data_IF_833472169538
#
_entry.id   IF_833472169538
#
_cell.length_a   1.000
_cell.length_b   1.000
_cell.length_c   1.000
_cell.angle_alpha   90.00
_cell.angle_beta   90.00
_cell.angle_gamma   90.00
#
_symmetry.space_group_name_H-M   'P 1'
#
loop_
_entity.id
_entity.type
_entity.pdbx_description
1 polymer ?
#
# COMPACT_ATOMS: atom_id res chain seq x y z
N UNK A 1 33.35 4.91 7.09
CA UNK A 1 32.05 5.40 7.77
C UNK A 1 30.57 5.75 7.20
N UNK A 2 29.50 4.87 7.37
CA UNK A 2 27.99 4.68 6.83
C UNK A 2 27.31 5.98 7.86
N UNK A 3 27.37 7.18 7.01
CA UNK A 3 26.49 8.34 8.18
C UNK A 3 25.05 7.67 8.91
N UNK A 4 24.65 8.14 9.57
CA UNK A 4 23.39 7.86 10.27
C UNK A 4 21.96 7.63 9.51
N UNK A 5 22.15 8.60 8.33
CA UNK A 5 21.65 8.57 7.60
C UNK A 5 21.16 6.81 6.61
N UNK A 6 22.27 6.81 5.85
CA UNK A 6 22.11 5.12 5.36
C UNK A 6 22.33 3.91 6.15
N UNK A 7 22.62 4.22 7.31
CA UNK A 7 21.91 3.07 7.98
C UNK A 7 20.82 3.45 8.49
N UNK A 8 19.89 4.08 8.58
CA UNK A 8 18.63 4.22 8.31
C UNK A 8 18.37 3.66 7.07
N UNK A 9 18.66 4.61 6.29
CA UNK A 9 17.74 4.11 4.73
C UNK A 9 17.96 2.46 4.46
N UNK A 10 19.31 1.50 4.63
CA UNK A 10 19.34 0.92 4.76
C UNK A 10 17.98 0.10 5.81
N UNK A 11 18.43 0.00 6.96
CA UNK A 11 17.89 -0.14 7.97
C UNK A 11 16.47 -0.39 7.47
N UNK A 12 15.41 0.36 6.83
CA UNK A 12 14.30 0.74 6.61
C UNK A 12 14.36 0.28 5.24
N UNK A 13 15.04 -0.13 4.12
CA UNK A 13 14.96 0.02 2.92
C UNK A 13 14.29 1.35 2.14
N UNK A 14 14.76 2.25 2.29
CA UNK A 14 14.45 3.38 1.50
C UNK A 14 15.50 3.63 0.73
N UNK A 15 15.00 3.56 -0.45
CA UNK A 15 16.02 4.48 -1.88
C UNK A 15 15.67 6.07 -1.99
N UNK A 16 14.77 6.11 -1.64
CA UNK A 16 14.62 7.84 -2.06
C UNK A 16 15.87 8.85 -1.86
N UNK A 17 16.46 9.27 -2.89
CA UNK A 17 17.75 10.04 -2.62
C UNK A 17 17.56 11.41 -1.95
N UNK A 18 15.85 11.64 -1.65
CA UNK A 18 15.78 12.95 -1.57
C UNK A 18 15.25 13.14 0.27
N UNK A 19 15.03 11.98 0.52
CA UNK A 19 14.97 11.90 2.60
C UNK A 19 16.25 11.58 2.72
N UNK A 20 16.52 12.68 3.68
CA UNK A 20 17.68 12.81 4.34
C UNK A 20 17.10 12.38 5.84
N UNK A 21 17.59 11.19 6.75
CA UNK A 21 17.17 11.01 8.09
C UNK A 21 18.23 12.13 9.02
N UNK A 22 17.73 12.60 9.85
CA UNK A 22 18.78 13.34 11.04
C UNK A 22 18.73 12.91 11.99
N UNK A 23 18.27 12.49 12.84
CA UNK A 23 18.10 11.45 14.20
C UNK A 23 16.90 10.39 14.39
N UNK A 24 16.41 9.68 15.45
CA UNK A 24 15.55 9.13 15.74
C UNK A 24 15.45 9.26 17.74
N UNK A 25 13.97 8.85 18.03
CA UNK A 25 13.48 9.03 19.04
C UNK A 25 12.59 7.83 19.59
N UNK A 26 12.51 7.96 20.31
CA UNK A 26 11.63 6.35 21.14
C UNK A 26 10.58 7.32 22.21
N UNK A 27 9.14 7.09 21.77
CA UNK A 27 7.92 7.91 22.13
C UNK A 27 6.91 6.64 23.06
N UNK A 28 6.39 7.16 24.05
CA UNK A 28 5.44 6.31 24.70
C UNK A 28 4.32 7.03 24.48
N UNK A 29 3.41 6.28 23.75
CA UNK A 29 1.99 6.56 22.88
C UNK A 29 0.95 5.58 23.90
N UNK A 30 0.27 6.05 24.69
CA UNK A 30 -0.48 5.28 25.24
C UNK A 30 -0.12 3.47 25.41
N UNK A 31 1.29 3.91 26.20
CA UNK A 31 1.77 2.76 27.22
C UNK A 31 2.42 2.11 25.89
N UNK A 32 2.48 2.18 24.95
CA UNK A 32 3.41 1.95 23.79
C UNK A 32 4.70 2.75 23.16
N UNK A 33 5.85 1.61 23.35
CA UNK A 33 6.94 2.47 23.01
C UNK A 33 7.32 2.52 21.07
N UNK A 34 6.92 3.62 20.55
CA UNK A 34 7.17 4.15 18.80
C UNK A 34 8.72 4.48 18.96
N UNK A 35 8.90 3.58 18.07
CA UNK A 35 10.12 4.16 17.07
C UNK A 35 9.89 5.34 16.03
N UNK A 36 10.75 6.71 16.42
CA UNK A 36 10.11 7.48 15.68
C UNK A 36 11.56 8.14 14.78
N UNK A 37 11.77 8.00 13.71
CA UNK A 37 12.61 8.43 12.74
C UNK A 37 12.57 9.62 12.58
N UNK A 38 12.54 11.01 12.70
CA UNK A 38 13.36 12.38 12.04
C UNK A 38 13.52 12.43 10.33
N UNK A 39 12.82 12.70 9.56
CA UNK A 39 13.21 12.83 8.08
C UNK A 39 12.90 14.37 7.67
N UNK A 40 13.88 14.77 6.30
CA UNK A 40 13.08 15.67 5.89
C UNK A 40 13.13 15.13 4.28
N UNK A 41 12.25 15.18 3.81
CA UNK A 41 12.06 15.27 1.88
C UNK A 41 12.29 16.33 1.54
N UNK A 42 13.25 16.58 0.61
CA UNK A 42 13.68 17.67 0.14
C UNK A 42 13.41 17.86 -1.77
N UNK A 43 12.92 18.72 -1.85
CA UNK A 43 12.51 19.19 -3.50
C UNK A 43 13.48 19.83 -4.36
N UNK A 44 14.65 18.96 -5.54
CA UNK A 44 15.95 19.86 -5.99
C UNK A 44 15.73 20.17 -7.03
N UNK A 45 14.05 19.92 -7.43
CA UNK A 45 13.69 20.59 -8.50
C UNK A 45 12.17 20.88 -9.13
N UNK A 46 11.85 21.98 -10.04
CA UNK A 46 10.31 22.12 -10.22
C UNK A 46 9.74 20.97 -10.68
N UNK A 47 9.00 20.55 -10.18
CA UNK A 47 8.23 19.37 -10.70
C UNK A 47 7.28 19.68 -12.10
N UNK A 48 7.14 21.06 -12.79
CA UNK A 48 6.43 21.41 -13.61
C UNK A 48 7.42 21.99 -15.23
N UNK A 49 8.15 22.76 -14.69
CA UNK A 49 9.67 23.10 -15.35
C UNK A 49 10.67 22.86 -15.45
N UNK A 50 10.97 22.05 -14.24
CA UNK A 50 12.48 21.33 -14.35
C UNK A 50 13.46 22.44 -13.23
N UNK A 51 13.35 23.44 -13.38
CA UNK A 51 14.26 24.67 -12.59
C UNK A 51 14.57 24.26 -11.82
N UNK A 52 16.13 24.71 -11.24
CA UNK A 52 16.45 24.59 -9.90
C UNK A 52 16.61 25.37 -8.75
N UNK A 53 15.93 26.97 -9.75
CA UNK A 53 15.45 28.06 -9.11
C UNK A 53 14.18 28.16 -8.13
N UNK A 54 14.58 27.46 -7.11
CA UNK A 54 13.41 27.18 -5.62
C UNK A 54 13.62 28.20 -4.57
N UNK A 55 12.30 28.87 -4.33
CA UNK A 55 12.22 29.69 -3.01
C UNK A 55 11.89 28.57 -2.09
N UNK A 56 12.27 28.92 -1.33
CA UNK A 56 11.47 27.97 0.28
C UNK A 56 10.64 28.21 0.58
N UNK A 57 9.25 27.68 1.13
CA UNK A 57 8.04 27.79 0.86
C UNK A 57 7.25 26.91 2.07
N UNK A 58 8.12 26.83 3.14
CA UNK A 58 7.76 26.18 4.67
C UNK A 58 7.97 24.99 4.36
N UNK A 59 7.21 24.13 4.80
CA UNK A 59 7.19 22.37 5.16
C UNK A 59 5.79 22.59 5.55
N UNK A 60 5.60 20.94 5.17
CA UNK A 60 4.62 19.73 5.62
C UNK A 60 5.14 18.46 6.79
N UNK A 61 4.67 18.63 7.74
CA UNK A 61 5.02 17.38 8.45
C UNK A 61 3.86 16.27 8.35
N UNK A 62 4.30 15.39 7.89
CA UNK A 62 3.30 13.65 8.03
C UNK A 62 4.06 12.98 8.79
N UNK A 63 3.33 12.09 9.57
CA UNK A 63 3.64 10.95 10.14
C UNK A 63 3.53 9.65 9.29
N UNK A 64 4.25 9.27 9.23
CA UNK A 64 4.70 7.67 8.05
C UNK A 64 4.23 6.52 8.70
N UNK A 65 3.55 5.45 8.95
CA UNK A 65 3.81 4.39 9.85
C UNK A 65 4.59 3.24 9.07
N UNK A 66 5.65 2.45 9.61
CA UNK A 66 6.84 1.70 9.49
C UNK A 66 6.33 0.23 9.49
N UNK A 67 6.05 -0.69 8.75
CA UNK A 67 6.51 -2.01 9.12
C UNK A 67 7.27 -2.20 9.45
N UNK A 68 7.90 -2.73 10.53
CA UNK A 68 9.25 -3.61 10.70
C UNK A 68 9.15 -5.14 10.97
N UNK A 69 10.22 -5.73 11.29
CA UNK A 69 9.85 -7.12 11.33
C UNK A 69 9.58 -7.28 13.03
N UNK A 70 9.71 -6.47 13.67
CA UNK A 70 9.37 -6.86 15.04
C UNK A 70 8.03 -5.74 15.24
N UNK A 71 7.23 -6.31 15.49
CA UNK A 71 5.54 -5.49 15.80
C UNK A 71 5.69 -4.97 17.03
N UNK A 72 6.25 -5.12 17.68
CA UNK A 72 5.94 -4.74 19.50
C UNK A 72 6.96 -3.42 19.46
N UNK A 73 7.96 -3.27 18.56
CA UNK A 73 8.25 -1.75 18.46
C UNK A 73 7.48 -1.12 17.10
N UNK A 74 6.77 -0.70 17.19
CA UNK A 74 5.82 0.18 15.82
C UNK A 74 7.13 1.49 15.40
N UNK A 75 6.96 1.52 14.27
CA UNK A 75 8.05 2.18 13.19
C UNK A 75 7.16 3.41 12.68
N UNK A 76 7.20 5.06 13.26
CA UNK A 76 6.99 5.69 12.31
C UNK A 76 8.31 6.67 12.18
N UNK A 77 7.81 7.27 10.31
CA UNK A 77 8.73 8.29 10.25
C UNK A 77 8.02 9.17 10.27
N UNK A 78 8.59 10.50 11.05
CA UNK A 78 7.89 12.07 10.82
C UNK A 78 8.82 12.74 9.82
N UNK A 79 8.12 12.74 8.73
CA UNK A 79 8.35 13.18 7.81
C UNK A 79 8.76 14.52 7.32
N UNK A 80 9.11 15.62 7.47
CA UNK A 80 9.52 16.73 6.96
C UNK A 80 9.16 17.28 5.25
N UNK A 81 8.09 17.27 4.95
CA UNK A 81 8.14 17.93 3.25
C UNK A 81 8.61 18.98 2.92
N UNK A 82 9.15 19.64 2.25
CA UNK A 82 9.80 20.95 1.54
C UNK A 82 8.78 20.98 0.86
N UNK A 83 8.13 22.47 0.94
CA UNK A 83 7.17 23.02 0.09
C UNK A 83 7.89 24.34 -0.40
N UNK A 84 7.92 24.11 -2.09
CA UNK A 84 8.46 25.31 -2.65
C UNK A 84 7.47 26.26 -3.56
N UNK A 85 8.59 27.54 -3.68
CA UNK A 85 7.82 28.09 -4.72
C UNK A 85 9.12 28.13 -5.84
N UNK A 86 8.64 27.78 -7.51
CA UNK A 86 9.17 28.05 -8.29
C UNK A 86 9.65 29.72 -8.76
N UNK A 87 10.97 30.15 -9.18
CA UNK A 87 10.90 31.75 -9.49
C UNK A 87 10.79 31.86 -10.84
N UNK A 88 10.69 31.00 -11.39
CA UNK A 88 10.73 31.01 -13.35
C UNK A 88 9.40 30.45 -13.65
N UNK A 89 8.84 29.41 -12.93
CA UNK A 89 7.37 29.30 -13.56
C UNK A 89 6.64 29.57 -12.55
N UNK A 90 6.50 29.92 -11.66
CA UNK A 90 5.65 30.60 -10.41
C UNK A 90 4.40 29.91 -9.43
N UNK A 91 5.01 28.52 -10.15
CA UNK A 91 4.24 27.29 -9.36
C UNK A 91 4.32 26.91 -7.81
N UNK A 92 3.67 26.63 -7.05
CA UNK A 92 4.02 25.92 -6.10
C UNK A 92 3.64 24.41 -5.89
N UNK A 93 4.76 24.09 -5.02
CA UNK A 93 4.85 22.26 -5.02
C UNK A 93 5.38 22.07 -3.55
N UNK A 94 4.86 20.81 -3.47
CA UNK A 94 5.38 19.88 -1.89
C UNK A 94 5.95 18.97 -2.71
N UNK A 95 7.53 18.89 -1.97
CA UNK A 95 8.33 17.52 -2.35
C UNK A 95 7.06 16.04 -2.07
N UNK A 96 7.36 15.21 -3.04
CA UNK A 96 6.77 13.75 -2.77
C UNK A 96 7.99 12.91 -3.32
N UNK A 97 7.32 11.44 -2.43
CA UNK A 97 8.35 10.39 -2.81
C UNK A 97 7.64 9.14 -2.69
N UNK A 98 8.28 7.96 -3.45
CA UNK A 98 7.95 6.92 -3.30
C UNK A 98 7.65 6.50 -2.05
N UNK A 99 7.79 6.77 -0.83
CA UNK A 99 7.95 5.78 0.41
C UNK A 99 6.53 5.97 0.52
N UNK A 100 5.77 6.66 0.19
CA UNK A 100 4.18 7.09 0.74
C UNK A 100 3.62 8.01 -0.44
N UNK A 101 2.04 7.29 -0.15
CA UNK A 101 1.00 7.77 -1.66
C UNK A 101 0.70 9.35 -1.30
N UNK A 102 0.34 10.00 -1.78
CA UNK A 102 -0.58 11.36 -1.45
C UNK A 102 -1.60 11.09 -0.69
N UNK A 103 -1.65 11.31 0.64
CA UNK A 103 -2.58 11.27 1.24
C UNK A 103 -3.01 9.93 2.07
N UNK A 104 -1.73 9.35 1.91
CA UNK A 104 -1.78 7.81 2.87
C UNK A 104 -0.55 7.97 3.88
N UNK A 105 -0.85 7.43 5.01
CA UNK A 105 0.13 7.55 6.46
C UNK A 105 0.55 6.23 6.42
N UNK A 106 0.50 5.20 5.64
CA UNK A 106 1.35 3.66 5.53
C UNK A 106 2.54 4.04 4.31
N UNK A 107 3.82 3.51 4.89
CA UNK A 107 4.70 3.06 3.81
C UNK A 107 4.04 2.47 2.73
N UNK A 108 4.73 2.88 1.28
CA UNK A 108 4.48 1.55 0.08
C UNK A 108 5.15 0.33 0.66
N UNK A 109 5.85 -0.05 1.38
CA UNK A 109 6.59 -0.84 1.69
C UNK A 109 6.21 -1.69 2.51
N UNK A 110 5.22 -0.97 3.55
CA UNK A 110 4.31 -1.88 4.58
C UNK A 110 3.09 -2.50 3.61
N UNK A 111 2.54 -1.73 2.91
CA UNK A 111 1.77 -2.03 2.30
C UNK A 111 1.84 -3.32 1.45
N UNK A 112 3.40 -3.71 0.76
CA UNK A 112 3.75 -4.62 0.14
C UNK A 112 3.83 -6.11 1.26
N UNK A 113 4.03 -5.66 2.60
CA UNK A 113 4.32 -6.86 2.99
C UNK A 113 3.12 -7.01 3.55
N UNK A 114 1.97 -6.16 3.62
CA UNK A 114 0.68 -6.47 4.11
C UNK A 114 -0.07 -7.05 3.05
N UNK A 115 0.19 -7.34 1.87
CA UNK A 115 -0.27 -8.20 0.56
C UNK A 115 0.70 -9.26 0.37
N UNK A 116 1.99 -9.58 0.39
CA UNK A 116 2.59 -10.62 0.85
C UNK A 116 1.79 -11.72 2.27
N UNK A 117 1.49 -11.15 3.29
CA UNK A 117 1.01 -11.90 3.63
C UNK A 117 -0.75 -12.49 3.99
N UNK A 118 -1.38 -11.76 3.04
CA UNK A 118 -2.22 -11.77 2.39
C UNK A 118 -2.83 -13.07 1.14
N UNK A 119 -1.21 -13.65 0.59
CA UNK A 119 -1.05 -14.68 -0.03
C UNK A 119 -0.61 -15.44 0.67
N UNK A 120 -0.52 -15.41 2.12
CA UNK A 120 -0.51 -16.80 3.17
C UNK A 120 -1.61 -17.26 3.68
N UNK A 121 -2.19 -18.65 4.05
CA UNK A 121 -3.25 -19.26 4.60
C UNK A 121 -3.58 -18.50 5.76
N UNK A 122 -3.80 -17.31 5.98
CA UNK A 122 -3.94 -16.14 7.02
C UNK A 122 -5.17 -15.41 7.48
N UNK A 123 -6.03 -15.62 8.19
CA UNK A 123 -6.69 -14.43 8.32
C UNK A 123 -6.61 -12.88 8.65
N UNK A 124 -7.33 -11.83 8.16
CA UNK A 124 -6.97 -10.42 7.65
C UNK A 124 -7.23 -9.94 9.24
N UNK A 125 -7.50 -10.39 10.48
CA UNK A 125 -7.38 -9.84 11.86
C UNK A 125 -5.89 -10.30 12.44
N UNK A 126 -5.25 -11.28 11.81
CA UNK A 126 -4.31 -12.16 12.03
C UNK A 126 -3.07 -11.29 11.77
N UNK A 127 -3.69 -11.09 10.04
CA UNK A 127 -2.61 -10.58 9.24
C UNK A 127 -2.45 -8.96 10.11
N UNK A 128 -3.78 -8.06 10.33
CA UNK A 128 -3.92 -7.30 11.60
C UNK A 128 -3.06 -6.83 12.67
N UNK A 129 -3.16 -7.47 13.17
CA UNK A 129 -2.54 -7.97 14.69
C UNK A 129 -0.92 -7.74 14.60
N UNK A 130 -0.45 -8.54 13.68
CA UNK A 130 0.87 -8.67 13.23
C UNK A 130 1.76 -7.93 12.84
N UNK A 131 0.97 -6.72 12.02
CA UNK A 131 1.43 -5.76 11.42
C UNK A 131 1.26 -4.86 12.10
N UNK A 132 0.62 -4.12 13.16
CA UNK A 132 -0.21 -3.62 14.09
C UNK A 132 -0.37 -2.27 13.41
N UNK A 133 -1.56 -2.83 12.46
CA UNK A 133 -2.53 -2.03 11.65
C UNK A 133 -3.98 -2.68 11.96
N UNK A 134 -5.24 -1.65 11.69
CA UNK A 134 -6.34 -2.24 11.90
C UNK A 134 -7.23 -2.97 10.54
N UNK A 135 -7.53 -3.94 11.27
CA UNK A 135 -8.43 -5.33 9.93
C UNK A 135 -8.75 -4.23 8.51
N UNK A 136 -9.39 -2.94 9.14
CA UNK A 136 -9.81 -2.31 7.69
C UNK A 136 -8.53 -1.45 7.31
N UNK A 137 -7.58 -1.64 7.51
CA UNK A 137 -6.23 -1.15 7.06
C UNK A 137 -6.04 -2.18 5.65
N UNK A 138 -5.82 -3.35 6.35
CA UNK A 138 -5.41 -4.72 5.55
C UNK A 138 -6.63 -4.59 4.43
N UNK A 139 -8.02 -4.59 4.97
CA UNK A 139 -8.69 -5.00 3.18
C UNK A 139 -8.72 -3.51 2.71
N UNK A 140 -8.73 -2.03 3.02
CA UNK A 140 -7.95 -1.13 1.50
C UNK A 140 -7.20 -1.47 1.04
N UNK A 141 -5.98 -2.29 1.73
CA UNK A 141 -4.56 -2.54 0.88
C UNK A 141 -5.48 -3.76 -0.13
N UNK A 142 -6.13 -4.79 0.79
CA UNK A 142 -6.64 -5.52 -0.49
C UNK A 142 -7.33 -5.22 -1.89
N UNK A 143 -7.95 -4.20 -1.34
CA UNK A 143 -9.25 -3.43 -2.26
C UNK A 143 -7.97 -3.09 -3.59
N UNK A 144 -7.20 -1.79 -2.81
CA UNK A 144 -6.43 -1.17 -3.47
C UNK A 144 -5.31 -2.09 -4.86
N UNK A 145 -5.51 -3.11 -4.13
CA UNK A 145 -4.95 -4.23 -5.32
C UNK A 145 -5.74 -5.05 -6.09
N UNK A 146 -6.88 -5.49 -5.93
CA UNK A 146 -8.00 -6.31 -6.04
C UNK A 146 -7.88 -5.60 -7.56
N UNK A 147 -7.98 -4.69 -8.18
CA UNK A 147 -7.96 -4.21 -9.87
C UNK A 147 -7.35 -4.92 -10.52
N UNK A 148 -6.22 -5.40 -10.07
CA UNK A 148 -4.78 -6.03 -10.82
C UNK A 148 -4.56 -7.44 -11.11
N UNK A 149 -5.48 -8.09 -9.65
CA UNK A 149 -5.89 -9.83 -9.65
C UNK A 149 -6.79 -10.08 -10.58
N UNK A 150 -7.13 -9.60 -11.49
CA UNK A 150 -8.50 -9.64 -13.17
C UNK A 150 -7.01 -11.16 -13.69
N UNK A 151 -7.33 -12.12 -13.58
CA UNK A 151 -6.97 -12.95 -14.32
C UNK A 151 -7.50 -12.77 -15.58
N UNK A 152 -6.74 -12.06 -16.36
CA UNK A 152 -7.56 -12.40 -17.73
C UNK A 152 -7.36 -13.98 -18.20
N UNK A 153 -8.42 -14.12 -18.06
CA UNK A 153 -8.58 -15.98 -18.93
C UNK A 153 -9.04 -15.64 -20.15
N UNK A 154 -8.08 -15.52 -20.74
CA UNK A 154 -8.24 -15.53 -22.58
C UNK A 154 -9.51 -16.70 -23.11
N UNK A 155 -9.11 -17.92 -22.27
CA UNK A 155 -9.56 -19.40 -22.44
C UNK A 155 -10.09 -19.83 -20.93
N UNK A 156 -11.53 -20.13 -20.79
CA UNK A 156 -11.75 -21.10 -19.74
C UNK A 156 -10.71 -22.70 -20.28
N UNK A 157 -10.90 -22.84 -18.65
CA UNK A 157 -10.52 -24.17 -18.60
C UNK A 157 -11.20 -25.25 -18.65
N UNK A 158 -11.08 -26.12 -19.06
CA UNK A 158 -11.52 -27.61 -19.63
C UNK A 158 -12.08 -27.97 -18.85
N UNK A 159 -11.72 -28.10 -17.52
CA UNK A 159 -12.80 -28.60 -16.49
C UNK A 159 -13.17 -27.19 -15.63
N UNK A 160 -14.53 -27.03 -15.35
CA UNK A 160 -15.02 -26.33 -14.54
C UNK A 160 -16.05 -26.41 -13.41
N UNK A 161 -15.31 -25.95 -12.23
CA UNK A 161 -16.53 -26.72 -10.52
C UNK A 161 -16.73 -25.54 -10.62
N UNK A 162 -18.41 -25.41 -10.10
CA UNK A 162 -19.37 -24.59 -9.82
C UNK A 162 -19.74 -24.50 -8.31
N UNK A 163 -19.69 -23.97 -7.58
CA UNK A 163 -20.33 -23.53 -5.89
C UNK A 163 -20.88 -22.39 -5.80
N UNK A 164 -22.12 -22.12 -4.86
CA UNK A 164 -22.23 -21.02 -4.20
C UNK A 164 -21.66 -21.04 -2.46
N UNK A 165 -20.91 -19.81 -2.31
CA UNK A 165 -20.62 -19.07 -1.00
C UNK A 165 -21.36 -18.34 0.17
N UNK A 166 -21.57 -18.44 1.26
CA UNK A 166 -21.89 -17.20 2.18
C UNK A 166 -20.71 -15.57 2.04
N UNK A 167 -20.81 -14.70 1.00
CA UNK A 167 -20.13 -13.80 0.70
C UNK A 167 -20.73 -12.75 2.25
N UNK A 168 -19.70 -11.47 1.35
CA UNK A 168 -20.56 -10.42 2.21
C UNK A 168 -22.02 -10.02 2.70
N UNK A 169 -22.40 -9.33 3.60
CA UNK A 169 -23.83 -8.85 3.84
C UNK A 169 -24.48 -10.71 4.22
N UNK A 170 -24.33 -11.30 4.40
CA UNK A 170 -24.41 -12.91 4.30
C UNK A 170 -25.85 -13.41 2.95
N UNK A 171 -25.27 -12.60 1.88
CA UNK A 171 -25.75 -12.93 0.67
C UNK A 171 -24.68 -14.07 -0.29
N UNK A 172 -25.80 -14.74 -0.55
CA UNK A 172 -25.13 -16.12 -1.54
C UNK A 172 -23.92 -15.33 -3.15
N UNK A 173 -22.93 -16.33 -2.95
CA UNK A 173 -22.16 -15.78 -4.00
C UNK A 173 -22.03 -16.88 -5.20
N UNK A 174 -21.75 -16.84 -6.37
CA UNK A 174 -21.27 -18.12 -6.92
C UNK A 174 -19.70 -17.98 -7.49
N UNK A 175 -19.07 -18.98 -7.28
CA UNK A 175 -18.08 -19.27 -7.77
C UNK A 175 -17.29 -20.12 -8.29
N UNK A 176 -16.64 -19.78 -9.44
CA UNK A 176 -16.12 -20.81 -10.41
C UNK A 176 -14.85 -21.08 -10.24
N UNK A 177 -13.94 -22.36 -10.40
CA UNK A 177 -12.87 -22.62 -10.02
C UNK A 177 -12.30 -23.72 -11.11
N UNK A 178 -11.05 -23.38 -11.72
CA UNK A 178 -10.64 -24.69 -12.59
C UNK A 178 -10.69 -25.61 -12.04
N UNK A 179 -10.85 -26.68 -12.18
CA UNK A 179 -11.55 -28.27 -11.52
C UNK A 179 -10.15 -29.02 -11.62
N UNK A 180 -9.06 -28.74 -12.33
CA UNK A 180 -7.83 -29.18 -12.30
C UNK A 180 -6.52 -29.00 -11.44
N UNK A 181 -7.06 -27.28 -11.25
CA UNK A 181 -5.52 -27.04 -10.66
C UNK A 181 -6.42 -26.13 -9.43
N UNK A 182 -7.93 -25.97 -8.94
CA UNK A 182 -8.23 -25.25 -8.17
C UNK A 182 -8.35 -23.95 -8.04
N UNK A 183 -7.68 -23.51 -8.91
CA UNK A 183 -7.54 -21.97 -9.16
C UNK A 183 -9.02 -20.95 -9.33
N UNK A 184 -9.41 -20.16 -8.82
CA UNK A 184 -10.30 -19.32 -9.02
C UNK A 184 -10.61 -18.59 -10.23
N UNK A 185 -11.46 -18.81 -11.18
CA UNK A 185 -11.60 -18.23 -12.23
C UNK A 185 -12.62 -17.29 -12.67
N UNK A 186 -13.71 -17.21 -11.29
CA UNK A 186 -14.53 -15.96 -11.13
C UNK A 186 -15.36 -16.19 -10.25
N UNK A 187 -15.85 -14.70 -9.46
CA UNK A 187 -16.62 -14.71 -8.19
C UNK A 187 -17.72 -13.70 -8.56
N UNK A 188 -18.83 -14.27 -8.47
CA UNK A 188 -19.79 -13.06 -9.09
C UNK A 188 -20.81 -12.87 -8.08
N UNK A 189 -21.45 -11.98 -7.50
CA UNK A 189 -21.72 -10.92 -6.08
C UNK A 189 -23.36 -11.51 -6.07
N UNK A 190 -23.67 -12.66 -7.27
CA UNK A 190 -24.98 -12.98 -7.61
C UNK A 190 -25.00 -14.52 -7.60
N UNK A 191 -26.05 -15.15 -7.64
CA UNK A 191 -26.26 -16.74 -7.97
C UNK A 191 -27.19 -17.07 -8.91
N UNK A 192 -28.16 -15.97 -9.76
CA UNK A 192 -28.81 -16.05 -10.57
C UNK A 192 -28.36 -16.51 -11.75
N UNK A 193 -28.88 -17.21 -12.31
CA UNK A 193 -28.29 -18.03 -13.42
C UNK A 193 -28.33 -17.31 -14.63
N UNK A 194 -29.32 -15.52 -14.83
CA UNK A 194 -29.25 -15.01 -16.24
C UNK A 194 -28.10 -14.07 -15.88
N UNK A 195 -27.35 -13.63 -14.45
CA UNK A 195 -26.17 -12.91 -14.49
C UNK A 195 -24.87 -13.87 -14.89
N UNK A 196 -24.96 -15.37 -14.22
CA UNK A 196 -23.83 -16.04 -14.62
C UNK A 196 -23.97 -16.56 -16.07
N UNK A 197 -24.94 -16.44 -16.66
CA UNK A 197 -25.17 -16.98 -18.33
C UNK A 197 -24.23 -15.41 -18.88
N UNK A 198 -24.89 -14.27 -18.63
CA UNK A 198 -24.38 -13.12 -19.28
C UNK A 198 -22.89 -12.99 -19.32
N UNK A 199 -22.18 -13.29 -17.99
CA UNK A 199 -20.78 -13.34 -18.00
C UNK A 199 -20.10 -14.10 -18.87
N UNK A 200 -20.86 -15.69 -18.71
CA UNK A 200 -19.63 -16.60 -19.53
C UNK A 200 -20.32 -16.72 -21.30
N UNK A 201 -21.25 -15.80 -21.33
CA UNK A 201 -21.67 -15.24 -23.10
C UNK A 201 -20.73 -13.99 -23.07
N UNK A 202 -20.38 -13.07 -22.35
CA UNK A 202 -19.43 -11.90 -22.50
C UNK A 202 -18.12 -12.38 -22.89
N UNK A 203 -17.38 -13.53 -22.28
CA UNK A 203 -16.21 -13.78 -22.12
C UNK A 203 -15.83 -14.43 -23.40
N UNK A 204 -16.61 -14.77 -24.20
CA UNK A 204 -16.54 -16.00 -25.16
C UNK A 204 -17.04 -15.41 -26.54
N UNK A 205 -17.30 -14.34 -26.49
CA UNK A 205 -18.02 -13.59 -27.98
C UNK A 205 -16.69 -13.04 -28.68
#
# INVERSE_FOLDING_TARGET
MSSLNDYIKFTLDVEDKNIIFSDYSNENINGKIYKIYLAELIQPTCPYCRSTNLKHNGHYVSNVRFITADASKPVTIRLRKQRVLCNDCLKRSMAQSNLVNKGCYISNTSKRKILSALTEDRSMTSIAREHNVSVNTVQRVLEACSSKFYDDFDHLPEHLAFDEFKGVGKKLHFICLDGDTHKVVQILRTRFKPDILRYFLQVHS
#
